data_IF_905154067562
#
_entry.id   IF_905154067562
#
_cell.length_a   1.000
_cell.length_b   1.000
_cell.length_c   1.000
_cell.angle_alpha   90.00
_cell.angle_beta   90.00
_cell.angle_gamma   90.00
#
_symmetry.space_group_name_H-M   'P 1'
#
loop_
_entity.id
_entity.type
_entity.pdbx_description
1 polymer ?
#
# COMPACT_ATOMS: atom_id res chain seq x y z
N UNK A 1 19.71 19.04 4.01
CA UNK A 1 20.59 18.23 3.14
C UNK A 1 19.97 18.05 1.58
N UNK A 2 20.52 17.58 0.61
CA UNK A 2 20.32 16.91 -0.55
C UNK A 2 19.97 15.53 -0.25
N UNK A 3 19.16 14.88 -0.82
CA UNK A 3 19.19 13.40 -0.81
C UNK A 3 20.07 12.64 -2.13
N UNK A 4 20.97 12.94 -1.67
CA UNK A 4 22.14 11.85 -2.67
C UNK A 4 22.47 10.56 -2.06
N UNK A 5 23.21 9.63 -3.14
CA UNK A 5 23.52 8.21 -2.90
C UNK A 5 24.42 8.84 -1.41
N UNK A 6 25.06 9.33 -1.97
CA UNK A 6 26.31 9.70 -0.51
C UNK A 6 26.06 9.71 0.72
N UNK A 7 24.63 10.76 0.91
CA UNK A 7 24.17 11.35 2.02
C UNK A 7 23.45 10.16 2.71
N UNK A 8 22.22 9.53 1.99
CA UNK A 8 21.52 8.43 2.02
C UNK A 8 22.76 6.96 2.80
N UNK A 9 24.06 6.21 2.20
CA UNK A 9 24.64 5.75 1.87
C UNK A 9 25.75 6.16 3.51
N UNK A 10 25.59 7.19 3.46
CA UNK A 10 26.23 7.71 5.19
C UNK A 10 25.35 7.53 6.22
N UNK A 11 23.90 7.69 6.17
CA UNK A 11 23.11 7.31 7.40
C UNK A 11 22.70 5.77 7.02
N UNK A 12 22.75 4.83 6.09
CA UNK A 12 22.82 3.46 6.64
C UNK A 12 24.15 2.83 7.40
N UNK A 13 25.25 3.69 6.77
CA UNK A 13 26.49 3.18 7.10
C UNK A 13 26.39 3.46 8.90
N UNK A 14 25.94 4.65 9.60
CA UNK A 14 25.35 5.02 11.02
C UNK A 14 24.76 4.19 11.19
N UNK A 15 23.65 3.79 10.78
CA UNK A 15 22.61 2.67 11.48
C UNK A 15 23.06 1.09 11.56
N UNK A 16 24.08 1.01 10.50
CA UNK A 16 24.74 -0.62 10.51
C UNK A 16 25.75 -0.46 11.48
N UNK A 17 26.50 1.06 11.69
CA UNK A 17 27.39 0.86 12.80
C UNK A 17 26.88 0.31 14.13
N UNK A 18 25.84 1.45 14.50
CA UNK A 18 24.77 1.25 15.60
C UNK A 18 24.72 0.03 16.20
N UNK A 19 24.06 -0.88 14.95
CA UNK A 19 23.66 -2.30 14.76
C UNK A 19 24.62 -3.10 15.41
N UNK A 20 25.94 -2.96 14.70
CA UNK A 20 26.85 -3.53 15.41
C UNK A 20 27.64 -3.46 16.88
N UNK A 21 27.45 -2.22 17.12
CA UNK A 21 27.70 -2.06 18.52
C UNK A 21 26.95 -1.83 20.02
N UNK A 22 25.83 -2.11 19.38
CA UNK A 22 24.73 -1.91 20.45
C UNK A 22 24.26 -3.58 20.74
N UNK A 23 24.19 -4.17 18.93
CA UNK A 23 23.63 -5.17 19.00
C UNK A 23 22.19 -5.36 19.24
N UNK A 24 21.40 -6.54 18.94
CA UNK A 24 19.95 -6.40 18.67
C UNK A 24 19.44 -5.83 20.13
N UNK A 25 18.31 -5.06 19.40
CA UNK A 25 17.54 -4.08 20.62
C UNK A 25 16.76 -4.92 21.41
N UNK A 26 17.07 -4.19 23.15
CA UNK A 26 16.04 -5.17 23.96
C UNK A 26 14.71 -5.20 23.28
N UNK A 27 14.11 -6.16 24.28
CA UNK A 27 12.20 -6.04 23.79
C UNK A 27 11.44 -4.79 23.97
N UNK A 28 12.12 -4.05 25.40
CA UNK A 28 11.70 -2.73 25.67
C UNK A 28 11.73 -1.90 24.95
N UNK A 29 13.31 -1.73 24.41
CA UNK A 29 13.60 -0.58 23.23
C UNK A 29 12.35 -0.58 22.19
N UNK A 30 12.04 -2.06 21.99
CA UNK A 30 11.22 -2.36 20.29
C UNK A 30 9.73 -1.50 20.58
N UNK A 31 9.47 -2.16 22.18
CA UNK A 31 8.17 -1.80 22.47
C UNK A 31 8.15 -0.25 22.19
N UNK A 32 9.34 0.19 22.97
CA UNK A 32 9.79 2.05 23.28
C UNK A 32 9.27 2.86 22.01
N UNK A 33 10.11 1.86 20.85
CA UNK A 33 9.84 2.42 19.27
C UNK A 33 8.27 2.03 18.65
N UNK A 34 7.65 1.07 19.47
CA UNK A 34 6.01 0.97 18.90
C UNK A 34 5.14 2.12 19.64
N UNK A 35 5.17 2.00 20.48
CA UNK A 35 4.42 3.42 21.63
C UNK A 35 4.61 4.91 20.83
N UNK A 36 6.08 5.14 20.38
CA UNK A 36 6.53 6.44 19.83
C UNK A 36 5.76 6.46 18.77
N UNK A 37 5.76 4.90 17.93
CA UNK A 37 5.19 5.33 16.60
C UNK A 37 3.22 5.54 16.51
N UNK A 38 3.11 4.76 17.70
CA UNK A 38 1.46 4.67 17.53
C UNK A 38 0.89 6.18 17.85
N UNK A 39 1.71 6.67 19.25
CA UNK A 39 1.63 8.47 19.39
C UNK A 39 1.86 9.14 18.69
N UNK A 40 2.84 9.17 17.57
CA UNK A 40 3.23 10.06 16.41
C UNK A 40 1.82 10.07 15.77
N UNK A 41 1.03 8.56 15.05
CA UNK A 41 0.23 8.95 14.61
C UNK A 41 -1.22 9.47 14.98
N UNK A 42 -1.43 8.70 15.92
CA UNK A 42 -2.72 9.28 16.99
C UNK A 42 -2.85 10.53 17.13
N UNK A 43 -1.76 11.40 17.82
CA UNK A 43 -1.71 12.92 18.01
C UNK A 43 -1.70 13.86 16.51
N UNK A 44 -1.48 13.16 15.26
CA UNK A 44 -0.70 13.99 14.22
C UNK A 44 -2.52 13.73 13.11
N UNK A 45 -3.43 12.55 13.21
CA UNK A 45 -4.23 12.26 12.70
C UNK A 45 -5.37 13.44 11.75
N UNK A 46 -4.85 14.17 12.51
CA UNK A 46 -5.89 15.41 11.50
C UNK A 46 -5.56 15.95 11.04
N UNK A 47 -3.81 16.11 11.17
CA UNK A 47 -2.81 16.69 10.26
C UNK A 47 -2.42 15.82 8.94
N UNK A 48 -2.49 14.74 9.07
CA UNK A 48 -2.13 13.47 8.00
C UNK A 48 -3.27 13.47 7.21
N UNK A 49 -4.93 13.60 7.46
CA UNK A 49 -6.18 14.31 6.97
C UNK A 49 -6.00 15.22 6.28
N UNK A 50 -5.89 16.21 6.43
CA UNK A 50 -5.26 17.60 5.62
C UNK A 50 -4.38 17.40 4.74
N UNK A 51 -3.25 16.83 5.08
CA UNK A 51 -2.17 16.57 3.97
C UNK A 51 -2.54 15.35 3.20
N UNK A 52 -3.41 14.45 3.02
CA UNK A 52 -3.91 13.75 1.95
C UNK A 52 -5.04 14.16 1.15
N UNK A 53 -5.71 15.20 2.18
CA UNK A 53 -6.89 16.19 1.14
C UNK A 53 -6.07 16.85 0.41
N UNK A 54 -4.89 17.54 0.35
CA UNK A 54 -4.25 18.25 -0.02
C UNK A 54 -3.21 17.66 -1.69
N UNK A 55 -2.99 16.43 -0.94
CA UNK A 55 -2.18 15.90 -2.23
C UNK A 55 -2.84 15.25 -3.24
N UNK A 56 -4.98 14.71 -2.80
CA UNK A 56 -5.49 14.46 -3.99
C UNK A 56 -6.50 15.22 -4.76
N UNK A 57 -6.57 16.72 -3.78
CA UNK A 57 -7.31 17.53 -3.81
C UNK A 57 -8.43 17.35 -3.85
N UNK A 58 -9.23 16.47 -3.25
CA UNK A 58 -9.90 16.28 -2.97
C UNK A 58 -9.85 14.13 -2.11
N UNK A 59 -10.15 14.36 -0.93
CA UNK A 59 -10.21 12.78 -0.23
C UNK A 59 -11.04 13.17 1.02
N UNK A 60 -12.07 12.05 1.11
CA UNK A 60 -12.94 11.98 2.29
C UNK A 60 -11.93 12.01 3.57
N UNK A 61 -12.17 12.74 4.39
CA UNK A 61 -11.92 12.55 5.98
C UNK A 61 -12.09 11.63 6.58
N UNK A 62 -13.30 11.23 6.35
CA UNK A 62 -13.73 10.01 7.07
C UNK A 62 -13.41 8.48 6.69
N UNK A 63 -12.73 8.26 5.45
CA UNK A 63 -12.50 7.44 4.49
C UNK A 63 -10.60 7.63 5.17
N UNK A 64 -10.03 9.02 4.95
CA UNK A 64 -8.46 9.11 5.68
C UNK A 64 -8.49 8.39 7.03
N UNK A 65 -9.13 9.00 7.68
CA UNK A 65 -9.01 8.60 9.49
C UNK A 65 -9.07 6.67 8.79
N UNK A 66 -10.03 6.24 8.63
CA UNK A 66 -10.03 5.02 8.71
C UNK A 66 -9.10 4.20 7.81
N UNK A 67 -8.64 4.30 6.64
CA UNK A 67 -7.70 3.62 6.05
C UNK A 67 -6.21 3.92 6.26
N UNK A 68 -6.07 5.47 6.75
CA UNK A 68 -4.57 5.65 6.93
C UNK A 68 -4.09 5.78 8.13
N UNK A 69 -5.32 6.20 9.33
CA UNK A 69 -4.39 6.58 10.78
C UNK A 69 -5.15 5.21 11.16
N UNK A 70 -6.09 5.08 11.80
CA UNK A 70 -7.02 3.86 12.64
C UNK A 70 -6.49 2.46 12.45
N UNK A 71 -6.58 2.03 10.89
CA UNK A 71 -6.09 0.75 10.28
C UNK A 71 -4.70 0.26 11.36
N UNK A 72 -3.70 1.35 11.31
CA UNK A 72 -2.09 1.05 11.95
C UNK A 72 -2.28 0.16 13.34
N UNK A 73 -3.23 1.46 14.13
CA UNK A 73 -3.09 0.75 15.80
C UNK A 73 -3.39 -0.22 16.06
N UNK A 74 -4.13 -1.14 15.45
CA UNK A 74 -4.35 -2.68 15.99
C UNK A 74 -2.92 -3.51 15.23
N UNK A 75 -2.12 -2.95 14.20
CA UNK A 75 -1.11 -3.79 13.99
C UNK A 75 0.37 -3.45 15.05
N UNK A 76 0.34 -2.47 15.74
CA UNK A 76 1.07 -2.02 16.43
C UNK A 76 0.81 -2.78 17.66
N UNK A 77 -0.97 -2.71 18.35
CA UNK A 77 -0.99 -3.21 19.40
C UNK A 77 -0.94 -4.86 19.14
N UNK A 78 -1.20 -5.31 18.41
CA UNK A 78 -0.92 -6.99 17.95
C UNK A 78 0.48 -7.05 18.48
N UNK A 79 1.94 -6.45 17.63
CA UNK A 79 2.93 -6.48 17.60
C UNK A 79 3.59 -6.01 19.24
N UNK A 80 3.37 -5.12 19.98
CA UNK A 80 3.42 -5.17 21.34
C UNK A 80 2.85 -5.82 21.88
N UNK A 81 1.71 -6.71 21.80
CA UNK A 81 1.36 -7.96 23.39
C UNK A 81 2.23 -9.45 22.70
N UNK A 82 2.70 -9.25 21.18
CA UNK A 82 3.05 -10.44 21.02
C UNK A 82 4.38 -10.79 20.94
N UNK A 83 5.26 -9.67 20.90
CA UNK A 83 6.95 -9.63 20.67
C UNK A 83 7.00 -10.78 21.64
N UNK A 84 6.80 -10.89 23.02
CA UNK A 84 7.60 -11.85 23.71
C UNK A 84 7.52 -12.95 23.67
N UNK A 85 6.46 -13.41 22.71
CA UNK A 85 6.15 -14.75 22.19
C UNK A 85 7.07 -15.02 20.93
N UNK A 86 7.20 -14.01 19.91
CA UNK A 86 7.23 -13.95 18.65
C UNK A 86 9.00 -14.37 18.84
N UNK A 87 9.56 -13.39 19.80
CA UNK A 87 11.13 -13.70 19.98
C UNK A 87 11.76 -14.61 20.70
N UNK A 88 10.31 -15.91 21.28
CA UNK A 88 11.30 -16.80 22.34
C UNK A 88 11.76 -17.88 21.41
N UNK A 89 13.03 -18.07 22.20
CA UNK A 89 13.49 -19.38 21.80
C UNK A 89 12.90 -20.22 21.43
N UNK A 90 12.94 -21.01 20.18
CA UNK A 90 12.22 -22.02 19.81
C UNK A 90 13.08 -23.19 19.85
N UNK A 91 13.01 -24.06 20.81
CA UNK A 91 13.79 -25.27 21.09
C UNK A 91 13.43 -26.69 20.19
N UNK A 92 14.59 -27.29 19.34
CA UNK A 92 14.47 -28.40 18.59
C UNK A 92 15.20 -29.59 19.30
N UNK A 93 14.80 -30.57 18.28
CA UNK A 93 15.32 -32.05 18.29
C UNK A 93 16.77 -32.13 18.46
N UNK A 94 17.83 -32.39 19.28
CA UNK A 94 19.30 -32.39 18.86
C UNK A 94 19.51 -34.16 18.52
N UNK A 95 20.26 -34.44 17.27
CA UNK A 95 20.61 -35.60 17.08
C UNK A 95 20.85 -36.64 17.79
N UNK A 96 20.61 -37.98 18.26
CA UNK A 96 21.30 -38.85 18.98
C UNK A 96 22.28 -39.18 18.28
N UNK A 97 23.16 -39.16 19.33
CA UNK A 97 23.09 -39.60 20.33
C UNK A 97 23.81 -38.33 21.36
N UNK A 98 23.88 -36.95 20.35
CA UNK A 98 24.98 -35.91 21.15
C UNK A 98 23.60 -35.47 22.30
N UNK A 99 22.08 -35.55 21.78
CA UNK A 99 21.43 -34.86 22.80
C UNK A 99 21.28 -35.46 24.32
N UNK A 100 21.65 -36.62 24.83
CA UNK A 100 22.33 -37.58 25.71
C UNK A 100 23.52 -36.91 26.66
N UNK A 101 24.16 -36.60 25.73
CA UNK A 101 25.21 -35.67 26.28
C UNK A 101 25.81 -34.11 26.37
N UNK A 102 24.12 -33.97 26.52
CA UNK A 102 23.86 -32.26 26.78
C UNK A 102 23.79 -31.21 25.87
N UNK A 103 24.00 -31.90 24.49
CA UNK A 103 23.66 -31.07 23.08
C UNK A 103 22.68 -30.38 23.57
N UNK A 104 22.71 -29.14 23.33
CA UNK A 104 20.61 -28.49 22.80
C UNK A 104 21.19 -27.74 21.49
N UNK A 105 20.10 -27.98 20.76
CA UNK A 105 19.56 -27.26 19.43
C UNK A 105 18.39 -25.99 19.90
N UNK A 106 18.46 -25.07 19.26
CA UNK A 106 17.16 -23.94 18.97
C UNK A 106 17.44 -23.21 17.87
N UNK A 107 16.35 -22.44 17.74
CA UNK A 107 16.27 -21.41 16.75
C UNK A 107 15.95 -19.98 17.65
N UNK A 108 16.85 -19.06 17.34
CA UNK A 108 16.88 -17.55 17.49
C UNK A 108 16.28 -16.35 16.59
N UNK A 109 15.44 -15.99 16.87
CA UNK A 109 14.90 -14.80 15.86
C UNK A 109 16.06 -13.42 16.27
N UNK A 110 16.50 -13.19 15.32
CA UNK A 110 17.35 -11.90 15.26
C UNK A 110 17.05 -11.22 14.44
N UNK A 111 16.52 -9.69 14.66
CA UNK A 111 16.68 -8.66 13.49
C UNK A 111 17.62 -8.83 12.45
N UNK A 112 17.28 -8.65 10.79
CA UNK A 112 18.29 -8.62 9.91
C UNK A 112 19.20 -6.92 9.95
N UNK A 113 18.87 -6.21 10.76
CA UNK A 113 19.28 -5.08 10.03
C UNK A 113 18.42 -3.72 9.53
N UNK A 114 19.42 -3.32 8.67
CA UNK A 114 18.84 -2.12 8.49
C UNK A 114 17.64 -2.77 7.42
N UNK A 115 16.45 -2.06 6.95
CA UNK A 115 15.63 -2.39 6.53
C UNK A 115 15.53 -1.21 5.51
N UNK A 116 15.11 -0.77 4.14
CA UNK A 116 14.84 -0.20 3.03
C UNK A 116 13.47 -0.45 2.78
N UNK A 117 12.68 1.12 2.93
CA UNK A 117 10.92 0.82 2.73
C UNK A 117 10.98 1.87 1.89
N UNK A 118 10.31 1.30 0.53
CA UNK A 118 9.72 2.19 -0.56
C UNK A 118 8.17 2.29 -0.31
N UNK A 119 7.58 3.47 -0.17
CA UNK A 119 5.96 3.17 -0.01
C UNK A 119 4.96 4.00 -1.01
N UNK A 120 3.78 3.91 -1.34
CA UNK A 120 3.24 4.18 -2.42
C UNK A 120 2.61 5.54 -1.88
N UNK A 121 1.81 6.40 -3.20
CA UNK A 121 0.87 7.42 -2.53
C UNK A 121 -0.61 7.33 -2.47
N UNK A 122 -0.98 5.82 -2.81
CA UNK A 122 -2.62 5.51 -2.75
C UNK A 122 -3.21 5.91 -1.18
N UNK A 123 -1.96 4.57 -0.09
CA UNK A 123 -2.38 5.33 1.35
C UNK A 123 -0.85 5.19 2.29
N UNK A 124 -0.39 6.63 1.85
CA UNK A 124 0.65 6.80 2.00
C UNK A 124 1.23 6.69 3.56
N UNK A 125 0.05 6.93 4.61
CA UNK A 125 0.27 6.94 6.06
C UNK A 125 0.30 5.68 5.98
N UNK A 126 -1.16 4.77 6.17
CA UNK A 126 -1.20 3.11 6.32
C UNK A 126 0.62 2.71 5.90
N UNK A 127 0.60 2.63 4.49
CA UNK A 127 1.63 1.50 3.88
C UNK A 127 3.05 2.35 4.15
N UNK A 128 3.34 3.31 4.58
CA UNK A 128 4.56 3.92 5.02
C UNK A 128 4.94 3.86 6.81
N UNK A 129 3.61 3.94 7.35
CA UNK A 129 3.99 3.19 9.10
C UNK A 129 3.19 1.54 9.16
N UNK A 130 2.27 1.58 8.60
CA UNK A 130 1.70 -0.28 8.93
C UNK A 130 3.30 -1.16 8.80
N UNK A 131 4.01 -0.99 7.90
CA UNK A 131 4.65 -2.10 7.77
C UNK A 131 5.80 -2.09 8.95
N UNK A 132 5.85 -0.23 9.83
CA UNK A 132 7.04 -0.61 11.02
C UNK A 132 6.88 -1.39 12.14
N UNK A 133 5.32 -1.71 12.22
CA UNK A 133 4.52 -2.21 13.49
C UNK A 133 5.42 -3.56 13.43
N UNK A 134 5.96 -4.35 12.36
CA UNK A 134 6.66 -5.16 12.28
C UNK A 134 8.34 -5.28 12.36
N UNK A 135 8.57 -4.16 11.17
CA UNK A 135 9.99 -4.12 11.14
C UNK A 135 10.53 -3.82 12.43
N UNK A 136 9.97 -2.41 13.70
CA UNK A 136 10.29 -2.77 14.52
C UNK A 136 10.36 -3.50 15.73
N UNK A 137 9.38 -4.45 15.73
CA UNK A 137 9.17 -5.73 16.64
C UNK A 137 9.98 -6.50 15.92
N UNK A 138 10.25 -6.47 15.45
CA UNK A 138 11.79 -7.72 14.76
C UNK A 138 13.28 -7.02 15.09
N UNK A 139 12.57 -5.86 15.51
CA UNK A 139 14.11 -5.47 15.99
C UNK A 139 15.03 -4.41 15.35
N UNK A 140 14.53 -4.16 13.25
CA UNK A 140 15.71 -3.55 12.72
C UNK A 140 15.56 -1.85 12.77
N UNK A 141 15.98 -1.70 11.93
CA UNK A 141 16.37 -0.29 12.05
C UNK A 141 15.60 -0.05 10.37
N UNK A 142 14.85 1.16 10.20
CA UNK A 142 14.51 1.38 8.82
C UNK A 142 15.15 3.10 8.11
N UNK A 143 15.28 2.69 6.26
CA UNK A 143 15.04 4.11 6.35
C UNK A 143 13.97 3.66 4.91
N UNK A 144 13.57 4.73 5.01
CA UNK A 144 12.03 5.19 4.52
C UNK A 144 11.97 5.76 3.17
N UNK A 145 11.58 5.96 2.43
CA UNK A 145 11.61 6.65 0.91
C UNK A 145 10.09 6.82 0.71
N UNK A 146 9.33 7.81 1.05
CA UNK A 146 7.76 7.89 0.48
C UNK A 146 7.72 8.46 -0.88
N UNK A 147 6.31 8.25 -1.40
CA UNK A 147 5.92 8.37 -2.93
C UNK A 147 6.36 9.71 -3.12
N UNK A 148 6.85 10.35 -4.15
CA UNK A 148 6.47 12.26 -5.12
C UNK A 148 5.37 12.65 -5.08
N UNK A 149 4.72 11.07 -5.43
CA UNK A 149 3.12 11.75 -5.79
C UNK A 149 1.84 12.20 -4.66
N UNK A 150 2.71 11.92 -3.58
CA UNK A 150 1.72 12.38 -2.74
C UNK A 150 2.96 13.35 -1.41
N UNK A 151 2.95 14.53 -1.98
CA UNK A 151 4.23 15.18 -1.46
C UNK A 151 4.36 15.84 0.11
N UNK A 152 2.65 16.02 0.36
CA UNK A 152 2.24 16.72 1.74
C UNK A 152 2.42 16.09 2.40
N UNK A 153 2.17 15.39 2.09
CA UNK A 153 2.36 13.78 3.37
C UNK A 153 3.37 13.61 3.13
N UNK A 154 4.27 12.97 2.56
CA UNK A 154 5.58 12.98 2.74
C UNK A 154 6.23 13.82 3.36
N UNK A 155 6.11 14.66 3.17
CA UNK A 155 6.77 16.06 4.09
C UNK A 155 6.62 15.66 5.74
N UNK A 156 5.19 15.81 6.28
CA UNK A 156 4.60 15.85 7.20
C UNK A 156 5.10 14.63 7.96
N UNK A 157 5.20 13.52 7.50
CA UNK A 157 5.60 12.16 8.10
C UNK A 157 7.19 12.28 7.87
N UNK A 158 8.14 12.78 7.67
CA UNK A 158 9.42 13.06 7.43
C UNK A 158 9.40 14.18 8.92
N UNK A 159 8.63 14.94 8.99
CA UNK A 159 9.04 15.72 9.82
C UNK A 159 8.52 15.14 11.35
N UNK A 160 7.61 14.74 11.38
CA UNK A 160 7.41 13.98 12.39
C UNK A 160 7.87 12.79 13.17
N UNK A 161 8.53 12.11 12.33
CA UNK A 161 9.58 11.03 12.03
C UNK A 161 10.47 11.19 12.86
N UNK A 162 11.51 12.75 12.07
CA UNK A 162 12.94 13.14 12.32
C UNK A 162 12.87 13.73 13.99
N UNK A 163 11.45 14.22 14.66
CA UNK A 163 10.99 14.52 15.77
C UNK A 163 10.68 13.07 17.00
N UNK A 164 10.27 12.28 16.33
CA UNK A 164 9.77 11.15 16.89
C UNK A 164 11.05 9.61 17.26
N UNK A 165 12.23 9.83 16.22
CA UNK A 165 12.94 8.82 16.22
C UNK A 165 14.31 9.30 15.86
N UNK A 166 15.82 9.09 16.74
CA UNK A 166 16.67 9.45 16.10
C UNK A 166 16.97 8.84 14.79
N UNK A 167 17.68 9.21 14.25
CA UNK A 167 18.33 9.05 12.67
C UNK A 167 18.75 7.60 12.58
N UNK A 168 19.42 7.36 13.45
CA UNK A 168 19.91 5.75 13.66
C UNK A 168 18.58 4.45 13.66
N UNK A 169 17.42 5.12 14.24
CA UNK A 169 16.29 4.36 14.36
C UNK A 169 15.82 4.36 13.35
N UNK A 170 15.43 5.58 12.54
CA UNK A 170 14.11 5.48 11.33
C UNK A 170 14.88 6.80 10.98
N UNK A 171 15.30 6.92 9.47
CA UNK A 171 15.28 8.07 8.74
C UNK A 171 14.37 7.68 7.58
N UNK A 172 13.88 9.31 6.96
CA UNK A 172 13.26 9.58 6.28
C UNK A 172 13.52 10.20 4.82
N UNK A 173 14.00 9.86 3.72
CA UNK A 173 14.22 10.73 2.29
C UNK A 173 13.09 11.07 1.26
N UNK A 174 12.95 12.40 1.07
CA UNK A 174 12.13 12.55 -0.03
C UNK A 174 12.93 13.02 -1.54
N UNK A 175 12.04 12.59 -2.25
CA UNK A 175 12.48 13.41 -3.64
C UNK A 175 11.76 12.41 -4.71
N UNK A 176 12.21 12.23 -6.10
CA UNK A 176 11.26 11.82 -7.05
C UNK A 176 12.20 10.33 -7.23
N UNK A 177 11.98 10.44 -8.80
CA UNK A 177 12.17 8.93 -9.25
C UNK A 177 13.96 8.73 -9.29
N UNK A 178 14.57 9.36 -9.28
CA UNK A 178 16.09 9.28 -8.84
C UNK A 178 16.73 9.61 -7.73
N UNK A 179 15.74 10.10 -6.36
CA UNK A 179 16.14 9.52 -5.22
C UNK A 179 16.17 8.46 -5.04
N UNK A 180 14.44 8.09 -5.47
CA UNK A 180 14.16 6.25 -5.39
C UNK A 180 15.53 5.21 -5.95
N UNK A 181 15.80 5.42 -7.18
CA UNK A 181 16.83 4.92 -8.02
C UNK A 181 17.98 4.48 -7.01
N UNK A 182 18.64 5.84 -6.76
CA UNK A 182 20.11 5.94 -5.93
C UNK A 182 19.42 5.12 -4.85
N UNK A 183 17.94 5.13 -3.87
CA UNK A 183 17.67 4.52 -2.79
C UNK A 183 17.83 2.90 -3.07
N UNK A 184 17.80 2.45 -4.04
CA UNK A 184 17.23 1.43 -4.61
C UNK A 184 18.90 0.19 -4.59
N UNK A 185 19.61 1.33 -5.04
CA UNK A 185 21.06 0.60 -4.73
C UNK A 185 22.02 0.34 -3.49
N UNK A 186 21.26 0.79 -2.03
CA UNK A 186 21.86 0.86 -1.03
C UNK A 186 21.86 -0.79 -0.73
N UNK A 187 23.02 -0.73 0.56
CA UNK A 187 23.29 -2.31 0.59
C UNK A 187 22.46 -2.58 2.08
N UNK A 188 21.05 -2.94 1.71
CA UNK A 188 20.21 -3.05 2.96
C UNK A 188 20.55 -4.13 3.19
N UNK A 189 19.53 -4.64 4.62
CA UNK A 189 19.79 -6.52 4.93
C UNK A 189 18.49 -7.08 4.18
N UNK A 190 17.49 -5.85 4.32
CA UNK A 190 16.15 -6.08 3.48
C UNK A 190 15.78 -4.98 2.61
N UNK A 191 15.19 -5.08 1.80
CA UNK A 191 14.18 -4.06 1.22
C UNK A 191 13.11 -4.46 0.55
N UNK A 192 11.69 -3.79 1.16
CA UNK A 192 10.34 -3.70 1.20
C UNK A 192 10.33 -2.38 0.13
N UNK A 193 9.01 -2.89 -0.84
CA UNK A 193 8.66 -2.08 -2.21
C UNK A 193 7.34 -2.15 -1.96
N UNK A 194 6.32 -1.31 -2.08
CA UNK A 194 5.11 -1.41 -2.01
C UNK A 194 4.71 -0.14 -3.85
N UNK A 195 4.07 -0.86 -4.41
CA UNK A 195 4.17 0.03 -5.40
C UNK A 195 3.42 -0.91 -6.83
N UNK A 196 4.29 -0.30 -7.95
CA UNK A 196 3.96 -1.24 -9.70
C UNK A 196 4.57 -2.04 -10.00
N UNK A 197 4.60 -2.81 -10.83
CA UNK A 197 5.00 -4.18 -11.03
C UNK A 197 6.39 -3.90 -11.86
N UNK A 198 6.02 -2.62 -12.76
CA UNK A 198 7.33 -2.17 -14.05
C UNK A 198 8.08 -1.49 -13.00
N UNK A 199 8.10 -0.64 -11.44
CA UNK A 199 8.72 -0.07 -11.07
C UNK A 199 10.00 -0.72 -9.96
N UNK A 200 9.16 -2.82 -9.53
CA UNK A 200 9.39 -3.39 -8.79
C UNK A 200 10.55 -4.37 -9.85
N UNK A 201 10.24 -4.21 -10.87
CA UNK A 201 11.51 -4.80 -11.67
C UNK A 201 12.67 -4.07 -11.45
N UNK A 202 12.97 -2.98 -11.42
CA UNK A 202 13.97 -2.11 -11.25
C UNK A 202 14.68 -1.99 -10.17
N UNK A 203 13.64 -2.15 -9.51
CA UNK A 203 13.99 -2.42 -7.55
C UNK A 203 14.70 -3.84 -7.45
N UNK A 204 13.95 -4.67 -8.27
CA UNK A 204 14.87 -6.23 -8.16
C UNK A 204 16.05 -6.04 -8.67
N UNK A 205 15.91 -5.23 -9.66
CA UNK A 205 17.87 -5.49 -10.73
C UNK A 205 18.35 -4.93 -10.04
N UNK A 206 18.00 -3.55 -9.01
CA UNK A 206 19.12 -2.62 -8.11
C UNK A 206 19.55 -3.75 -7.09
N UNK A 207 18.74 -4.09 -6.72
CA UNK A 207 18.82 -4.89 -4.88
C UNK A 207 19.54 -6.26 -5.44
N UNK A 208 19.47 -6.94 -6.59
CA UNK A 208 20.25 -8.09 -6.90
C UNK A 208 21.73 -7.85 -7.26
N UNK A 209 22.35 -6.69 -7.23
CA UNK A 209 23.58 -6.32 -7.64
C UNK A 209 24.45 -6.38 -6.46
N UNK A 210 23.40 -5.97 -5.17
CA UNK A 210 24.53 -5.93 -3.97
C UNK A 210 23.37 -7.32 -2.75
N UNK A 211 23.13 -8.34 -3.34
CA UNK A 211 22.45 -9.37 -3.11
C UNK A 211 21.52 -9.16 -2.15
N UNK A 212 20.58 -8.16 -2.03
CA UNK A 212 19.45 -7.59 -1.06
C UNK A 212 18.19 -8.45 -1.23
N UNK A 213 17.99 -9.23 -0.05
CA UNK A 213 16.46 -9.80 -0.34
C UNK A 213 15.24 -8.83 -0.42
N UNK A 214 14.57 -8.89 -0.99
CA UNK A 214 13.51 -7.89 -1.67
C UNK A 214 11.86 -8.36 -1.10
N UNK A 215 10.93 -7.92 -0.14
CA UNK A 215 9.31 -8.25 -0.30
C UNK A 215 8.95 -6.81 -1.22
N UNK A 216 8.13 -7.63 -2.40
CA UNK A 216 7.38 -6.22 -3.07
C UNK A 216 6.11 -6.55 -2.98
N UNK A 217 5.22 -5.77 -2.76
CA UNK A 217 3.64 -5.50 -2.72
C UNK A 217 3.41 -4.89 -3.97
N UNK A 218 2.17 -5.59 -4.57
CA UNK A 218 1.97 -4.93 -6.03
C UNK A 218 0.75 -4.90 -6.07
N UNK A 219 0.11 -4.23 -7.20
CA UNK A 219 -0.91 -3.86 -7.81
C UNK A 219 -2.09 -5.19 -8.17
N UNK A 220 -3.16 -5.33 -8.24
CA UNK A 220 -3.96 -6.46 -8.57
C UNK A 220 -5.17 -6.05 -9.28
N UNK A 221 -5.84 -7.03 -9.95
CA UNK A 221 -7.26 -6.92 -10.61
C UNK A 221 -7.60 -8.05 -10.03
N UNK A 222 -8.19 -7.98 -8.50
CA UNK A 222 -8.99 -8.70 -7.82
C UNK A 222 -10.63 -8.86 -8.57
N UNK A 223 -10.73 -10.22 -8.82
CA UNK A 223 -11.46 -10.65 -8.90
C UNK A 223 -13.21 -10.84 -8.25
N UNK A 224 -14.41 -10.35 -8.65
CA UNK A 224 -15.41 -10.84 -8.00
C UNK A 224 -15.95 -12.31 -8.56
N UNK A 225 -16.71 -13.30 -7.33
CA UNK A 225 -17.36 -13.88 -8.33
C UNK A 225 -18.64 -14.11 -7.72
N UNK A 226 -20.17 -13.88 -8.39
CA UNK A 226 -20.79 -13.89 -7.94
C UNK A 226 -21.96 -15.09 -8.12
N UNK A 227 -21.72 -16.28 -6.96
CA UNK A 227 -22.42 -17.53 -7.50
C UNK A 227 -24.31 -16.75 -7.32
N UNK A 228 -24.98 -18.24 -7.69
CA UNK A 228 -26.30 -18.48 -8.04
C UNK A 228 -27.14 -17.91 -6.82
N UNK A 229 -26.73 -18.31 -5.67
CA UNK A 229 -27.33 -18.22 -4.59
C UNK A 229 -27.29 -16.88 -3.95
N UNK A 230 -26.12 -16.37 -4.48
CA UNK A 230 -25.99 -14.95 -4.17
C UNK A 230 -27.00 -13.42 -3.70
N UNK A 231 -27.35 -13.08 -2.63
CA UNK A 231 -28.01 -11.67 -2.94
C UNK A 231 -27.70 -10.64 -3.75
N UNK A 232 -28.01 -10.23 -4.80
CA UNK A 232 -26.97 -9.42 -5.71
C UNK A 232 -27.35 -7.67 -5.00
N UNK A 233 -28.26 -7.62 -3.99
CA UNK A 233 -28.27 -6.09 -3.90
C UNK A 233 -27.17 -6.03 -2.47
N UNK A 234 -27.13 -7.04 -1.46
CA UNK A 234 -25.72 -7.20 -0.75
C UNK A 234 -24.58 -7.28 -1.42
N UNK A 235 -24.38 -8.29 -2.09
CA UNK A 235 -23.57 -8.42 -2.87
C UNK A 235 -22.94 -6.72 -4.07
N UNK A 236 -23.86 -6.09 -4.05
CA UNK A 236 -23.50 -4.96 -5.25
C UNK A 236 -23.11 -3.78 -4.18
N UNK A 237 -22.99 -3.74 -2.72
CA UNK A 237 -23.52 -3.03 -1.95
C UNK A 237 -21.16 -2.50 -1.05
N UNK A 238 -21.21 -4.54 -0.97
CA UNK A 238 -20.69 -4.90 -0.26
C UNK A 238 -19.10 -4.57 -1.63
N UNK A 239 -19.17 -4.42 -3.31
CA UNK A 239 -18.57 -4.67 -3.95
C UNK A 239 -18.19 -3.21 -3.83
N UNK A 240 -19.38 -2.27 -4.46
CA UNK A 240 -19.52 -0.68 -4.54
C UNK A 240 -18.45 -0.59 -3.16
N UNK A 241 -18.81 -0.66 -2.13
CA UNK A 241 -18.05 0.03 -1.07
C UNK A 241 -16.76 -0.10 -0.57
N UNK A 242 -16.12 -1.33 -1.55
CA UNK A 242 -14.50 -1.38 -1.66
C UNK A 242 -14.21 -0.74 -2.83
N UNK A 243 -15.51 -0.94 -3.76
CA UNK A 243 -14.53 -0.26 -5.38
C UNK A 243 -14.76 1.38 -5.47
N UNK A 244 -15.20 1.89 -4.24
CA UNK A 244 -15.25 3.25 -4.26
C UNK A 244 -14.45 3.96 -3.48
N UNK A 245 -13.89 3.20 -2.23
CA UNK A 245 -13.06 3.36 -1.66
C UNK A 245 -11.70 4.33 -2.33
N UNK A 246 -11.23 5.11 -1.71
CA UNK A 246 -10.12 6.15 -2.52
C UNK A 246 -10.36 6.19 -4.18
N UNK A 247 -11.61 5.94 -4.15
CA UNK A 247 -11.94 6.22 -5.41
C UNK A 247 -11.44 4.47 -6.75
N UNK A 248 -11.20 3.55 -6.06
CA UNK A 248 -10.74 2.09 -6.87
C UNK A 248 -9.29 2.16 -6.47
N UNK A 249 -8.48 3.12 -5.91
CA UNK A 249 -7.34 3.21 -5.78
C UNK A 249 -6.36 2.67 -4.72
N UNK A 250 -6.86 1.25 -5.06
CA UNK A 250 -6.66 0.32 -3.84
C UNK A 250 -5.90 -0.69 -4.82
N UNK A 251 -4.97 -0.93 -4.29
CA UNK A 251 -4.45 -3.00 -4.55
C UNK A 251 -5.21 -4.03 -4.80
N UNK A 252 -6.65 -3.53 -3.92
CA UNK A 252 -7.03 -4.90 -3.38
C UNK A 252 -8.48 -4.84 -4.17
N UNK A 253 -8.96 -3.44 -4.68
CA UNK A 253 -10.12 -2.83 -4.96
C UNK A 253 -10.96 -3.77 -5.93
N UNK A 254 -12.39 -4.24 -5.84
CA UNK A 254 -12.68 -5.42 -6.73
C UNK A 254 -12.39 -4.72 -8.49
N UNK A 255 -12.39 -5.26 -9.30
CA UNK A 255 -11.90 -5.00 -10.59
C UNK A 255 -12.47 -4.99 -11.58
N UNK A 256 -12.69 -6.65 -11.75
CA UNK A 256 -13.59 -7.48 -12.51
C UNK A 256 -14.75 -8.33 -11.67
N UNK A 257 -16.26 -8.29 -12.53
CA UNK A 257 -17.03 -9.35 -11.75
C UNK A 257 -17.74 -10.03 -12.65
N UNK A 258 -17.17 -11.83 -12.43
CA UNK A 258 -18.37 -12.43 -12.60
C UNK A 258 -19.41 -13.38 -12.28
N UNK A 259 -20.54 -12.81 -13.10
CA UNK A 259 -22.22 -13.23 -12.44
C UNK A 259 -22.71 -13.74 -14.15
N UNK A 260 -23.48 -14.78 -12.93
CA UNK A 260 -24.00 -15.46 -14.19
C UNK A 260 -24.88 -14.33 -15.40
N UNK A 261 -24.73 -15.14 -16.87
CA UNK A 261 -25.74 -13.89 -17.49
C UNK A 261 -27.23 -13.28 -17.55
N UNK A 262 -27.70 -14.54 -16.61
CA UNK A 262 -28.81 -13.93 -16.27
C UNK A 262 -29.58 -13.58 -15.04
N UNK A 263 -28.10 -12.85 -14.39
CA UNK A 263 -28.41 -11.82 -13.06
C UNK A 263 -27.61 -10.89 -13.09
N UNK A 264 -26.70 -10.87 -14.69
CA UNK A 264 -26.47 -9.40 -14.82
C UNK A 264 -26.77 -8.18 -15.19
N UNK A 265 -27.85 -7.74 -15.51
CA UNK A 265 -28.67 -7.04 -15.81
C UNK A 265 -29.23 -6.61 -14.52
N UNK A 266 -29.64 -7.39 -13.23
CA UNK A 266 -29.98 -7.30 -11.76
C UNK A 266 -29.05 -6.51 -11.25
N UNK A 267 -27.62 -7.08 -11.37
CA UNK A 267 -26.59 -7.04 -10.64
C UNK A 267 -26.42 -5.20 -10.74
N UNK A 268 -26.07 -5.09 -12.55
CA UNK A 268 -26.01 -3.75 -12.50
C UNK A 268 -26.59 -3.09 -12.15
N UNK A 269 -28.24 -2.83 -12.47
CA UNK A 269 -29.55 -2.16 -11.47
C UNK A 269 -29.21 -1.92 -10.16
N UNK A 270 -28.53 -3.02 -9.66
CA UNK A 270 -28.20 -3.29 -7.58
C UNK A 270 -27.12 -2.07 -7.77
N UNK A 271 -26.36 -2.05 -8.45
CA UNK A 271 -24.66 -1.61 -8.52
C UNK A 271 -25.40 0.53 -8.57
N UNK A 272 -25.96 0.37 -9.98
CA UNK A 272 -26.60 1.68 -10.02
C UNK A 272 -27.49 2.28 -8.61
N UNK A 273 -28.35 1.66 -8.10
CA UNK A 273 -28.74 1.99 -6.80
C UNK A 273 -27.90 2.35 -5.95
N UNK A 274 -27.38 1.07 -5.64
CA UNK A 274 -26.25 1.17 -4.47
C UNK A 274 -25.06 3.21 -4.89
N UNK A 275 -24.62 2.97 -6.00
CA UNK A 275 -23.81 4.46 -6.15
C UNK A 275 -24.74 5.59 -5.81
N UNK A 276 -26.00 5.48 -6.28
CA UNK A 276 -26.76 6.76 -5.93
C UNK A 276 -27.33 7.22 -4.30
N UNK A 277 -27.14 5.92 -3.65
CA UNK A 277 -27.59 5.32 -2.29
C UNK A 277 -26.02 6.30 -1.19
N UNK A 278 -25.01 6.03 -1.92
CA UNK A 278 -23.49 6.18 -1.36
C UNK A 278 -23.01 7.87 -1.57
N UNK A 279 -23.46 7.51 -2.97
CA UNK A 279 -22.60 9.30 -3.54
C UNK A 279 -23.98 9.77 -4.45
N UNK A 280 -24.74 10.23 -3.83
CA UNK A 280 -26.18 11.52 -4.66
C UNK A 280 -25.88 11.98 -5.25
N UNK A 281 -24.34 12.90 -5.47
CA UNK A 281 -23.63 13.91 -6.68
C UNK A 281 -22.18 12.99 -6.49
N UNK A 282 -21.24 13.14 -7.29
CA UNK A 282 -20.12 12.87 -7.36
C UNK A 282 -18.73 13.83 -7.85
N UNK A 283 -19.16 14.82 -8.29
CA UNK A 283 -18.43 16.19 -8.93
C UNK A 283 -18.21 16.76 -7.49
N UNK A 284 -18.73 17.61 -6.65
CA UNK A 284 -18.66 18.49 -5.58
C UNK A 284 -19.07 17.53 -4.64
N UNK A 285 -18.87 16.51 -4.15
CA UNK A 285 -18.59 15.57 -3.27
C UNK A 285 -17.45 15.02 -2.31
N UNK A 286 -17.60 15.82 -0.95
CA UNK A 286 -15.94 15.69 -0.21
C UNK A 286 -15.70 14.16 0.21
N UNK A 287 -16.41 13.66 0.13
CA UNK A 287 -16.42 12.18 0.61
C UNK A 287 -16.26 11.32 -0.91
N UNK A 288 -16.19 11.67 -2.08
CA UNK A 288 -15.84 10.80 -3.43
C UNK A 288 -14.37 11.50 -3.55
N UNK A 289 -13.21 10.30 -2.95
CA UNK A 289 -12.35 10.78 -3.61
C UNK A 289 -11.76 11.13 -4.89
N UNK A 290 -10.72 12.15 -5.68
CA UNK A 290 -10.44 12.47 -6.32
C UNK A 290 -9.14 11.40 -7.40
N UNK A 291 -8.79 11.07 -8.21
CA UNK A 291 -7.96 10.58 -8.94
C UNK A 291 -6.51 11.42 -8.58
N UNK A 292 -5.18 10.69 -8.08
CA UNK A 292 -4.26 11.41 -7.78
C UNK A 292 -3.66 12.58 -8.24
N UNK A 293 -3.69 12.58 -9.67
CA UNK A 293 -3.02 13.47 -10.78
C UNK A 293 -3.90 13.46 -11.84
N UNK A 294 -3.76 14.10 -12.96
CA UNK A 294 -3.74 14.51 -14.51
C UNK A 294 -3.41 12.78 -15.09
N UNK A 295 -1.87 12.86 -14.83
CA UNK A 295 -1.89 11.53 -15.63
C UNK A 295 -2.68 10.55 -14.87
N UNK A 296 -2.85 10.05 -14.33
CA UNK A 296 -3.39 9.16 -13.78
C UNK A 296 -5.16 8.69 -14.45
N UNK A 297 -5.64 10.15 -14.22
CA UNK A 297 -6.57 10.77 -14.65
C UNK A 297 -6.88 10.57 -16.00
N UNK A 298 -6.23 11.18 -16.88
CA UNK A 298 -5.96 10.68 -18.54
C UNK A 298 -5.64 8.85 -18.63
N UNK A 299 -4.80 8.32 -17.95
CA UNK A 299 -4.63 7.11 -18.43
C UNK A 299 -5.97 6.33 -17.82
N UNK A 300 -6.73 6.28 -17.15
CA UNK A 300 -7.75 5.71 -16.70
C UNK A 300 -9.09 6.36 -17.88
N UNK A 301 -9.05 7.10 -18.41
CA UNK A 301 -10.50 7.89 -19.49
C UNK A 301 -9.16 7.54 -20.65
N UNK A 302 -8.64 6.78 -20.84
CA UNK A 302 -8.35 6.35 -22.56
C UNK A 302 -8.42 5.01 -22.27
N UNK A 303 -8.39 4.20 -21.11
CA UNK A 303 -8.61 2.92 -21.12
C UNK A 303 -10.48 2.87 -21.23
N UNK A 304 -11.00 3.67 -20.92
CA UNK A 304 -12.58 3.95 -21.21
C UNK A 304 -12.99 4.25 -22.72
N UNK A 305 -12.13 4.80 -22.99
CA UNK A 305 -12.07 5.15 -24.68
C UNK A 305 -11.83 3.92 -25.59
N UNK A 306 -10.74 3.43 -25.04
CA UNK A 306 -10.57 1.97 -26.01
C UNK A 306 -11.65 0.82 -25.92
N UNK A 307 -11.83 0.81 -24.34
CA UNK A 307 -12.86 -0.35 -24.61
C UNK A 307 -14.24 0.35 -25.25
N UNK A 308 -14.54 1.24 -25.58
CA UNK A 308 -15.64 1.45 -26.20
C UNK A 308 -15.42 1.74 -27.87
N UNK A 309 -14.05 1.88 -28.18
CA UNK A 309 -13.58 1.83 -29.48
C UNK A 309 -13.82 0.39 -30.19
N UNK A 310 -12.99 -0.36 -29.30
CA UNK A 310 -13.66 -2.21 -29.11
C UNK A 310 -15.16 -2.23 -28.93
N UNK A 311 -15.60 -1.87 -28.95
CA UNK A 311 -17.33 -1.81 -29.41
C UNK A 311 -18.22 -2.45 -27.87
N UNK A 312 -17.10 -2.10 -26.43
CA UNK A 312 -17.81 -2.53 -25.50
C UNK A 312 -18.69 -1.20 -25.00
N UNK A 313 -19.85 -2.06 -23.99
CA UNK A 313 -20.61 -1.13 -23.47
C UNK A 313 -20.47 -0.34 -22.17
N UNK A 314 -20.66 1.01 -22.32
CA UNK A 314 -19.87 2.17 -20.97
C UNK A 314 -20.88 2.26 -20.87
N UNK A 315 -21.34 1.94 -19.12
CA UNK A 315 -22.15 2.54 -18.39
C UNK A 315 -21.80 3.32 -17.17
N UNK A 316 -21.50 4.60 -17.53
CA UNK A 316 -21.26 5.88 -16.18
C UNK A 316 -21.96 6.15 -15.37
N UNK A 317 -22.28 5.95 -14.74
CA UNK A 317 -22.78 6.41 -12.76
C UNK A 317 -22.73 7.03 -12.55
N UNK A 318 -23.95 8.11 -12.79
CA UNK A 318 -23.36 9.54 -12.65
C UNK A 318 -25.01 10.51 -12.37
N UNK A 319 -25.51 9.80 -10.77
CA UNK A 319 -26.33 9.85 -10.47
C UNK A 319 -27.17 11.79 -10.72
N UNK A 320 -26.69 12.67 -10.49
CA UNK A 320 -27.32 14.18 -10.58
C UNK A 320 -26.54 15.05 -11.85
N UNK A 321 -26.35 13.63 -13.03
CA UNK A 321 -25.97 14.25 -14.78
C UNK A 321 -25.23 15.12 -14.71
N UNK A 322 -24.22 15.33 -14.12
CA UNK A 322 -23.07 16.31 -13.31
C UNK A 322 -21.98 16.50 -14.69
N UNK A 323 -21.63 17.66 -14.73
CA UNK A 323 -20.39 17.67 -15.84
C UNK A 323 -19.35 17.66 -15.64
N UNK A 324 -18.44 16.62 -16.30
CA UNK A 324 -17.28 16.34 -15.58
C UNK A 324 -16.03 17.10 -16.49
N UNK A 325 -16.62 17.79 -17.75
CA UNK A 325 -15.67 18.50 -18.40
C UNK A 325 -14.90 19.48 -18.28
N UNK A 326 -15.74 20.15 -17.43
CA UNK A 326 -15.18 21.64 -15.58
C UNK A 326 -15.36 20.67 -14.64
N UNK A 327 -14.14 20.60 -14.14
CA UNK A 327 -13.89 20.03 -12.75
C UNK A 327 -12.16 20.64 -12.29
N UNK A 328 -12.49 21.23 -10.84
CA UNK A 328 -11.17 21.33 -10.35
C UNK A 328 -10.54 20.22 -9.96
N UNK A 329 -11.10 19.39 -9.56
CA UNK A 329 -10.19 17.91 -8.90
C UNK A 329 -10.90 17.15 -10.13
N UNK A 330 -9.38 16.39 -10.11
CA UNK A 330 -9.50 14.81 -11.00
C UNK A 330 -11.02 13.81 -10.92
N UNK A 331 -12.49 13.84 -10.67
CA UNK A 331 -13.11 12.88 -10.27
C UNK A 331 -13.32 12.21 -11.45
N UNK A 332 -14.23 10.56 -11.28
CA UNK A 332 -13.92 10.34 -12.38
C UNK A 332 -15.20 9.35 -11.51
N UNK A 333 -16.69 9.07 -12.51
CA UNK A 333 -18.05 8.35 -11.99
C UNK A 333 -17.46 7.07 -11.83
N UNK A 334 -18.05 6.27 -11.21
CA UNK A 334 -18.08 4.61 -10.99
C UNK A 334 -18.39 4.49 -12.84
N UNK A 335 -17.95 3.75 -13.23
CA UNK A 335 -17.87 3.05 -14.60
C UNK A 335 -17.82 1.50 -15.06
N UNK A 336 -19.07 1.24 -15.20
CA UNK A 336 -19.01 -0.11 -15.44
C UNK A 336 -18.89 -0.41 -17.27
N UNK A 337 -18.35 -1.08 -17.58
CA UNK A 337 -17.87 -1.81 -18.56
C UNK A 337 -18.23 -3.15 -18.95
N UNK A 338 -19.25 -3.37 -19.61
CA UNK A 338 -19.70 -4.48 -20.16
C UNK A 338 -19.56 -5.34 -21.44
N UNK A 339 -19.15 -6.31 -22.03
CA UNK A 339 -19.08 -6.71 -23.01
C UNK A 339 -17.93 -7.47 -22.68
N UNK A 340 -17.43 -8.43 -23.10
CA UNK A 340 -16.65 -9.10 -24.43
C UNK A 340 -15.96 -9.93 -23.71
N UNK A 341 -16.21 -11.13 -24.00
CA UNK A 341 -15.55 -12.83 -23.67
C UNK A 341 -14.73 -12.62 -24.57
N UNK A 342 -14.41 -11.62 -25.30
CA UNK A 342 -12.73 -11.26 -26.18
C UNK A 342 -11.54 -10.59 -25.66
N UNK A 343 -11.69 -10.16 -24.44
CA UNK A 343 -11.11 -8.70 -24.05
C UNK A 343 -10.19 -9.24 -23.13
N UNK A 344 -10.32 -10.42 -22.30
CA UNK A 344 -9.53 -10.92 -21.53
C UNK A 344 -7.97 -10.46 -21.83
N UNK A 345 -7.97 -11.34 -23.35
CA UNK A 345 -6.20 -11.44 -24.05
C UNK A 345 -6.08 -9.51 -23.63
N UNK A 346 -6.50 -8.34 -23.87
CA UNK A 346 -6.40 -7.01 -23.58
C UNK A 346 -6.02 -6.75 -22.27
N UNK A 347 -6.63 -7.53 -21.55
CA UNK A 347 -6.10 -7.46 -19.83
C UNK A 347 -5.11 -7.88 -19.84
N UNK A 348 -5.01 -8.85 -20.38
CA UNK A 348 -3.20 -9.82 -19.54
C UNK A 348 -2.27 -8.60 -20.60
N UNK A 349 -2.54 -7.96 -21.72
CA UNK A 349 -1.34 -7.11 -22.00
C UNK A 349 -1.07 -5.56 -21.93
N UNK A 350 -2.44 -4.70 -21.07
CA UNK A 350 -2.32 -3.50 -21.43
C UNK A 350 -2.43 -2.79 -19.59
N UNK A 351 -2.38 -3.94 -18.82
CA UNK A 351 -2.62 -3.24 -17.10
C UNK A 351 -1.30 -3.98 -16.81
N UNK A 352 -0.37 -4.65 -16.88
CA UNK A 352 0.99 -4.76 -16.40
C UNK A 352 0.68 -5.91 -14.93
N UNK A 353 -0.14 -6.58 -15.37
CA UNK A 353 0.15 -8.03 -14.21
C UNK A 353 0.49 -9.07 -14.67
N UNK A 354 1.95 -9.16 -14.89
CA UNK A 354 2.36 -10.49 -15.28
C UNK A 354 1.74 -11.39 -14.40
N UNK A 355 0.58 -12.03 -14.45
CA UNK A 355 0.17 -13.09 -13.57
C UNK A 355 0.96 -14.22 -14.35
N UNK A 356 2.15 -14.80 -14.09
CA UNK A 356 3.40 -15.67 -14.78
C UNK A 356 2.55 -16.96 -14.92
N UNK A 357 2.42 -17.14 -16.45
CA UNK A 357 1.41 -17.19 -17.39
C UNK A 357 1.38 -19.17 -16.49
N UNK A 358 0.20 -19.44 -16.08
CA UNK A 358 -0.36 -20.75 -16.40
C UNK A 358 -2.13 -20.82 -16.37
N UNK A 359 -2.30 -21.08 -17.94
CA UNK A 359 -3.50 -21.53 -17.91
C UNK A 359 -4.04 -22.30 -16.95
N UNK A 360 -5.13 -22.35 -16.37
CA UNK A 360 -5.95 -23.48 -15.58
C UNK A 360 -7.05 -23.77 -17.06
#
# INVERSE_FOLDING_TARGET
MENTYETMNSILSAQKKYFIEEGAPSIELRVDRLNRLKALIMDNRYDFVEALNSDFGNRSKNASLMTDAYTIVPEIDNAIKNIKKWTKIDKRYSNFPMGLFGAKSYVSYEPLGTVGMISPWNFPINLGFGPLASIFAAGNQVMHKPSELSPISAALMKDLCDKAFDETEFATFLGGPEVGSSFTKLHFDHLLYTGSGEVAKHVMQSAAQNLVPVTLELGGKSPVVIGNSADMKVSAKRIMFGKTMNAGQICLAPDYVLVHKNKKDEFISEVENTVKEFYPSIKDNEDYTSIINERHYDRINSLVTDAKEKGAHINQINPSNEDFSQQEFYKIPPTIITCLLYTSDAADEGLGVDLGGRRI
#
